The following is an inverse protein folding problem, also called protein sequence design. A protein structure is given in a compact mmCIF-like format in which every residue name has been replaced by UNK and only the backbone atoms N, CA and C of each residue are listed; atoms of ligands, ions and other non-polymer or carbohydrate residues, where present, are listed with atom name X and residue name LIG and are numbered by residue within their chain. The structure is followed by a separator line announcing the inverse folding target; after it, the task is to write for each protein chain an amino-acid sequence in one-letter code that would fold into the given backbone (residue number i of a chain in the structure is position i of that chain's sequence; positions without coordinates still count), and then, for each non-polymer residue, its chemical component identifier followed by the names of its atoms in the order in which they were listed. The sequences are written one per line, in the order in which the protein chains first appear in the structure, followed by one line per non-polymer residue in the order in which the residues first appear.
data_IF_225578483983
#
_entry.id   IF_225578483983
#
_cell.length_a   1.000
_cell.length_b   1.000
_cell.length_c   1.000
_cell.angle_alpha   90.00
_cell.angle_beta   90.00
_cell.angle_gamma   90.00
#
_symmetry.space_group_name_H-M   'P 1'
#
loop_
_entity.id
_entity.type
_entity.pdbx_description
1 polymer ?
#
# COMPACT_ATOMS: atom_id res chain seq x y z
N UNK A 1 1.20 -73.96 -37.22
CA UNK A 1 0.89 -73.22 -38.62
C UNK A 1 -0.49 -72.75 -38.42
N UNK A 2 -0.98 -71.50 -38.19
CA UNK A 2 -0.45 -70.38 -39.20
C UNK A 2 -0.97 -68.98 -38.68
N UNK A 3 -0.32 -68.37 -38.17
CA UNK A 3 -0.54 -66.57 -38.83
C UNK A 3 -0.61 -65.37 -38.00
N UNK A 4 0.31 -64.10 -37.05
CA UNK A 4 0.11 -62.79 -37.01
C UNK A 4 1.37 -62.64 -36.27
N UNK A 5 2.05 -62.47 -37.15
CA UNK A 5 3.43 -61.59 -36.79
C UNK A 5 3.08 -60.65 -37.31
N UNK A 6 3.49 -59.39 -37.44
CA UNK A 6 4.18 -58.35 -37.79
C UNK A 6 3.04 -56.81 -37.21
N UNK A 7 3.32 -56.52 -36.05
CA UNK A 7 3.61 -54.84 -35.90
C UNK A 7 4.07 -54.49 -34.73
N UNK A 8 4.98 -53.85 -34.08
CA UNK A 8 5.91 -53.12 -34.69
C UNK A 8 6.86 -53.16 -33.91
N UNK A 9 8.47 -53.47 -34.22
CA UNK A 9 9.57 -52.57 -33.05
C UNK A 9 9.66 -51.85 -33.89
N UNK A 10 10.14 -50.19 -33.22
CA UNK A 10 11.65 -49.76 -33.46
C UNK A 10 11.56 -47.78 -32.98
N UNK A 11 12.68 -47.53 -32.08
CA UNK A 11 12.99 -46.15 -32.13
C UNK A 11 11.95 -45.04 -31.40
N UNK A 12 12.36 -44.06 -30.57
CA UNK A 12 13.74 -43.66 -29.89
C UNK A 12 13.67 -43.20 -28.82
N UNK A 13 14.72 -43.44 -28.17
CA UNK A 13 15.32 -42.44 -27.07
C UNK A 13 15.62 -41.18 -27.51
N UNK A 14 14.89 -40.16 -27.56
CA UNK A 14 15.75 -39.13 -27.74
C UNK A 14 14.95 -38.21 -26.98
N UNK A 15 15.43 -38.07 -25.34
CA UNK A 15 15.96 -36.40 -25.02
C UNK A 15 14.97 -34.84 -24.88
N UNK A 16 15.65 -34.38 -23.45
CA UNK A 16 15.20 -32.75 -23.37
C UNK A 16 13.89 -32.51 -22.88
N UNK A 17 14.07 -31.99 -21.58
CA UNK A 17 14.04 -30.98 -21.07
C UNK A 17 12.88 -30.49 -20.91
N UNK A 18 11.43 -31.03 -20.01
CA UNK A 18 10.14 -29.98 -20.11
C UNK A 18 10.88 -28.36 -19.16
N UNK A 19 10.74 -27.24 -19.68
CA UNK A 19 10.64 -25.93 -19.34
C UNK A 19 10.12 -26.17 -18.30
N UNK A 20 10.89 -25.79 -16.48
CA UNK A 20 10.68 -25.44 -15.52
C UNK A 20 9.70 -24.05 -16.34
N UNK A 21 8.43 -23.76 -16.46
CA UNK A 21 7.58 -22.84 -16.20
C UNK A 21 7.85 -21.65 -15.29
N UNK A 22 8.45 -20.71 -15.36
CA UNK A 22 8.29 -19.66 -14.16
C UNK A 22 6.96 -19.64 -14.02
N UNK A 23 7.05 -19.36 -12.07
CA UNK A 23 5.53 -20.22 -12.43
C UNK A 23 4.29 -18.86 -12.31
N UNK A 24 3.11 -19.77 -13.11
CA UNK A 24 2.11 -18.33 -13.23
C UNK A 24 1.64 -17.97 -12.11
N UNK A 25 2.25 -16.52 -11.85
CA UNK A 25 1.66 -15.89 -10.91
C UNK A 25 0.03 -15.47 -10.86
N UNK A 26 -0.40 -16.30 -9.83
CA UNK A 26 -2.08 -16.32 -10.08
C UNK A 26 -2.44 -14.95 -9.50
N UNK A 27 -3.73 -14.39 -10.24
CA UNK A 27 -4.15 -13.37 -10.23
C UNK A 27 -4.50 -12.91 -8.97
N UNK A 28 -4.41 -13.86 -8.37
CA UNK A 28 -4.75 -13.25 -6.51
C UNK A 28 -3.19 -13.27 -5.61
N UNK A 29 -1.79 -12.88 -6.34
CA UNK A 29 -1.08 -12.90 -5.82
C UNK A 29 -0.40 -11.21 -5.61
N UNK A 30 -0.83 -11.14 -4.45
CA UNK A 30 -0.81 -9.62 -3.76
C UNK A 30 0.50 -8.97 -4.97
N UNK A 31 0.55 -7.83 -5.29
CA UNK A 31 1.75 -7.26 -5.55
C UNK A 31 3.42 -7.38 -5.20
N UNK A 32 4.09 -8.20 -6.16
CA UNK A 32 5.29 -8.56 -5.55
C UNK A 32 6.21 -8.10 -4.65
N UNK A 33 5.95 -8.02 -3.19
CA UNK A 33 6.69 -7.74 -2.41
C UNK A 33 8.33 -7.88 -2.62
N UNK A 34 8.59 -6.48 -2.51
CA UNK A 34 10.27 -6.78 -3.55
C UNK A 34 11.39 -7.40 -2.82
N UNK A 35 12.03 -7.21 -2.31
CA UNK A 35 13.58 -8.01 -1.86
C UNK A 35 13.27 -8.87 -0.39
N UNK A 36 12.83 -9.94 -0.32
CA UNK A 36 12.84 -10.12 1.37
C UNK A 36 14.07 -10.38 1.82
N UNK A 37 13.65 -10.21 2.94
CA UNK A 37 15.09 -10.07 3.82
C UNK A 37 14.51 -10.67 5.33
N UNK A 38 15.69 -12.13 5.55
CA UNK A 38 15.33 -12.17 6.91
C UNK A 38 15.92 -11.76 8.41
N UNK A 39 15.41 -11.37 9.21
CA UNK A 39 15.28 -11.23 10.20
C UNK A 39 15.03 -12.04 11.96
N UNK A 40 15.58 -11.60 12.88
CA UNK A 40 15.39 -11.98 14.06
C UNK A 40 13.89 -12.26 14.63
N UNK A 41 13.28 -11.60 14.01
CA UNK A 41 11.49 -11.17 13.91
C UNK A 41 10.89 -11.75 13.03
N UNK A 42 11.63 -12.39 11.95
CA UNK A 42 10.93 -12.78 11.02
C UNK A 42 11.36 -12.11 9.21
N UNK A 43 10.65 -12.29 8.29
CA UNK A 43 11.04 -12.07 7.33
C UNK A 43 10.27 -10.31 7.11
N UNK A 44 11.19 -9.72 6.53
CA UNK A 44 10.82 -8.16 6.18
C UNK A 44 11.04 -7.71 4.80
N UNK A 45 10.39 -7.01 4.31
CA UNK A 45 10.40 -6.22 2.84
C UNK A 45 11.02 -5.03 2.82
N UNK A 46 10.60 -4.72 1.75
CA UNK A 46 11.48 -2.93 1.99
C UNK A 46 9.61 -2.26 1.72
N UNK A 47 8.79 -2.32 2.08
CA UNK A 47 7.70 -2.13 2.30
C UNK A 47 7.90 -1.44 4.09
N UNK A 48 8.28 -2.38 4.74
CA UNK A 48 8.26 -2.73 6.07
C UNK A 48 9.78 -2.09 6.51
N UNK A 49 10.50 -1.82 6.09
CA UNK A 49 11.64 -1.17 6.12
C UNK A 49 11.09 0.68 5.90
N UNK A 50 10.55 0.83 4.68
CA UNK A 50 9.81 1.95 4.37
C UNK A 50 9.24 2.55 5.52
N UNK A 51 8.35 1.53 5.94
CA UNK A 51 7.18 2.13 7.25
C UNK A 51 7.95 2.67 8.54
N UNK A 52 8.95 1.74 9.10
CA UNK A 52 10.03 2.15 10.10
C UNK A 52 10.72 3.71 9.54
N UNK A 53 11.06 3.46 8.77
CA UNK A 53 11.89 5.05 8.13
C UNK A 53 11.27 6.35 8.40
N UNK A 54 9.73 5.96 7.80
CA UNK A 54 8.80 7.02 7.47
C UNK A 54 8.50 7.15 9.23
N UNK A 55 8.26 6.31 9.90
CA UNK A 55 7.61 6.76 11.12
C UNK A 55 8.40 7.20 12.05
N UNK A 56 9.78 7.48 12.31
CA UNK A 56 11.00 7.53 12.50
C UNK A 56 11.41 9.16 12.16
N UNK A 57 11.13 9.36 10.80
CA UNK A 57 11.14 10.92 9.97
C UNK A 57 10.07 11.45 10.64
N UNK A 58 9.13 10.77 10.88
CA UNK A 58 7.38 11.86 11.67
C UNK A 58 8.34 12.01 12.71
N UNK A 59 8.61 10.98 13.31
CA UNK A 59 8.87 11.76 15.05
C UNK A 59 9.81 12.84 15.15
N UNK A 60 10.44 12.94 14.07
CA UNK A 60 11.91 13.43 14.44
C UNK A 60 11.78 15.25 14.31
N UNK A 61 10.22 15.83 13.48
CA UNK A 61 9.54 16.42 13.46
C UNK A 61 8.57 17.33 14.21
N UNK A 62 7.59 16.19 13.90
CA UNK A 62 6.14 16.31 14.75
C UNK A 62 6.06 16.72 16.55
N UNK A 63 7.19 15.61 16.62
CA UNK A 63 7.16 15.84 18.69
C UNK A 63 7.61 16.99 18.65
N UNK A 64 8.78 17.59 18.11
CA UNK A 64 9.42 18.87 18.61
C UNK A 64 8.12 20.28 18.13
N UNK A 65 7.85 20.24 17.21
CA UNK A 65 6.86 20.92 17.06
C UNK A 65 5.24 20.61 17.41
N UNK A 66 4.99 19.52 18.38
CA UNK A 66 4.09 19.29 19.27
C UNK A 66 4.31 20.22 20.08
N UNK A 67 5.38 20.08 21.08
CA UNK A 67 6.27 20.73 22.18
C UNK A 67 6.08 21.88 22.18
N UNK A 68 6.55 22.65 20.75
CA UNK A 68 6.92 24.14 20.61
C UNK A 68 5.39 24.81 20.55
N UNK A 69 4.33 23.98 20.03
CA UNK A 69 3.10 24.35 19.44
C UNK A 69 2.55 25.11 21.27
N UNK A 70 2.77 23.98 22.29
CA UNK A 70 2.34 24.47 23.94
C UNK A 70 2.89 26.08 24.06
N UNK A 71 3.62 26.91 23.68
CA UNK A 71 4.43 28.06 23.98
C UNK A 71 4.08 29.04 22.46
N UNK A 72 3.88 28.26 21.63
CA UNK A 72 4.07 29.52 20.43
C UNK A 72 2.49 29.32 19.73
N UNK A 73 1.70 28.69 19.95
CA UNK A 73 0.38 28.59 19.61
C UNK A 73 -0.38 29.83 20.42
N UNK A 74 -1.66 29.90 19.67
CA UNK A 74 -3.12 31.76 20.25
C UNK A 74 -3.80 30.53 20.59
N UNK A 75 -4.38 29.56 19.99
CA UNK A 75 -5.46 28.79 20.23
C UNK A 75 -4.73 27.35 20.90
N UNK A 76 -6.16 27.45 22.50
CA UNK A 76 -5.87 26.74 23.28
C UNK A 76 -5.96 24.93 23.14
N UNK A 77 -6.92 25.33 21.84
CA UNK A 77 -7.06 23.78 21.39
C UNK A 77 -6.11 23.34 20.43
N UNK A 78 -5.12 24.37 20.26
CA UNK A 78 -3.59 24.13 19.41
C UNK A 78 -2.68 23.42 20.65
N UNK A 79 -2.55 24.16 21.26
CA UNK A 79 -2.00 23.59 22.54
C UNK A 79 -2.05 22.25 23.09
N UNK A 80 -3.11 22.23 23.36
CA UNK A 80 -3.76 20.53 23.58
C UNK A 80 -3.61 19.76 22.42
N UNK A 81 -3.61 19.70 21.52
CA UNK A 81 -3.33 18.92 20.28
C UNK A 81 -1.82 18.70 20.60
N UNK A 82 -1.23 19.77 20.29
CA UNK A 82 0.14 20.04 20.13
C UNK A 82 1.13 18.88 21.15
N UNK A 83 0.43 18.91 22.47
CA UNK A 83 0.75 18.18 23.11
C UNK A 83 0.34 16.27 23.37
N UNK A 84 -0.80 16.22 22.89
CA UNK A 84 -1.00 15.23 22.88
C UNK A 84 -0.51 14.21 21.57
N UNK A 85 -0.19 15.13 20.57
CA UNK A 85 1.07 14.71 19.10
C UNK A 85 2.55 14.72 19.95
N UNK A 86 2.56 15.10 20.36
CA UNK A 86 4.19 15.01 21.43
C UNK A 86 4.08 14.14 21.46
N UNK A 87 3.39 13.74 22.94
CA UNK A 87 2.96 12.54 23.53
C UNK A 87 3.11 10.76 22.91
N UNK A 88 2.14 11.01 21.62
CA UNK A 88 2.10 10.19 20.95
C UNK A 88 2.89 10.03 20.30
N UNK A 89 3.82 10.86 19.52
CA UNK A 89 4.84 10.42 18.71
C UNK A 89 6.35 9.98 19.53
N UNK A 90 6.50 10.30 20.88
CA UNK A 90 7.10 10.09 21.86
C UNK A 90 6.84 8.34 21.82
N UNK A 91 5.82 7.96 22.30
CA UNK A 91 5.49 6.20 22.23
C UNK A 91 5.87 5.88 20.65
N UNK A 92 5.78 6.32 19.74
CA UNK A 92 5.96 5.91 18.47
C UNK A 92 7.82 5.50 17.79
N UNK A 93 8.27 6.68 18.89
CA UNK A 93 9.57 7.04 18.05
C UNK A 93 10.74 5.82 18.89
N UNK A 94 10.27 5.64 20.08
CA UNK A 94 10.40 4.62 21.22
C UNK A 94 10.42 3.29 20.43
N UNK A 95 9.29 3.01 20.07
CA UNK A 95 8.98 1.85 19.60
C UNK A 95 9.74 1.35 18.10
N UNK A 96 9.68 2.19 16.95
CA UNK A 96 10.67 2.54 16.34
C UNK A 96 11.70 1.96 15.62
N UNK A 97 12.80 2.78 16.90
CA UNK A 97 13.85 2.84 17.13
C UNK A 97 14.05 1.47 17.39
N UNK A 98 13.71 0.63 18.66
CA UNK A 98 13.89 -0.21 18.95
C UNK A 98 13.52 -1.68 18.21
N UNK A 99 12.19 -1.41 17.37
CA UNK A 99 11.91 -2.73 16.12
C UNK A 99 13.04 -2.57 15.12
N UNK A 100 13.25 -1.18 14.68
CA UNK A 100 14.46 -1.43 13.66
C UNK A 100 15.73 -1.79 14.47
N UNK A 101 16.06 -1.43 15.37
CA UNK A 101 17.84 -2.12 16.37
C UNK A 101 17.33 -3.67 15.90
N UNK A 102 16.48 -4.32 16.07
CA UNK A 102 15.50 -5.55 16.38
C UNK A 102 16.07 -6.21 14.96
N UNK A 103 15.71 -5.41 14.35
CA UNK A 103 15.86 -6.29 13.12
C UNK A 103 16.99 -5.55 12.05
N UNK A 104 18.07 -5.23 12.33
CA UNK A 104 18.91 -4.31 11.36
C UNK A 104 18.55 -3.42 10.90
N UNK A 105 17.97 -2.61 11.02
CA UNK A 105 17.22 -1.44 9.61
C UNK A 105 17.70 -0.29 10.49
N UNK A 106 18.70 0.30 9.53
CA UNK A 106 19.00 1.86 9.64
C UNK A 106 18.34 3.07 9.64
N UNK A 107 18.03 3.97 10.24
CA UNK A 107 17.36 4.97 10.71
C UNK A 107 18.02 6.24 10.54
N UNK A 108 17.16 7.13 10.26
CA UNK A 108 17.70 8.56 10.04
C UNK A 108 17.79 9.36 11.66
N UNK A 109 18.95 10.24 12.19
CA UNK A 109 18.83 10.62 13.09
C UNK A 109 18.19 12.06 13.08
N UNK A 110 18.24 12.29 11.61
CA UNK A 110 17.50 14.29 11.58
C UNK A 110 16.54 14.00 10.49
N UNK A 111 15.51 15.09 10.68
CA UNK A 111 14.66 15.12 10.24
C UNK A 111 15.35 15.72 8.57
N UNK A 112 14.45 15.05 7.63
CA UNK A 112 14.68 15.21 5.96
C UNK A 112 14.71 16.65 5.50
N UNK A 113 15.40 17.19 4.17
CA UNK A 113 14.97 18.89 3.93
C UNK A 113 13.77 19.29 4.48
N UNK A 114 12.74 18.56 3.76
CA UNK A 114 11.44 18.97 3.69
C UNK A 114 10.68 18.85 4.58
N UNK A 115 10.79 18.01 6.17
CA UNK A 115 10.41 18.42 7.35
C UNK A 115 11.15 19.89 7.77
N UNK A 116 12.51 19.81 7.78
CA UNK A 116 13.40 20.94 8.20
C UNK A 116 13.32 22.38 7.81
N UNK A 117 12.28 22.22 6.64
CA UNK A 117 11.72 23.17 5.37
C UNK A 117 10.46 23.77 6.46
N UNK A 118 9.31 22.61 6.61
CA UNK A 118 8.18 22.89 7.67
C UNK A 118 8.68 23.39 9.17
N UNK A 119 9.57 22.20 9.50
CA UNK A 119 9.59 22.98 10.99
C UNK A 119 10.25 24.45 10.94
N UNK A 120 11.01 25.00 10.21
CA UNK A 120 11.30 26.49 9.78
C UNK A 120 10.25 27.42 9.77
N UNK A 121 9.27 26.98 8.50
CA UNK A 121 8.40 27.87 8.27
C UNK A 121 7.26 27.78 10.00
N UNK A 122 7.33 27.17 10.34
CA UNK A 122 6.45 27.00 11.57
C UNK A 122 6.88 27.63 12.84
N UNK A 123 8.18 27.33 13.11
CA UNK A 123 9.28 28.13 14.07
C UNK A 123 9.01 29.63 13.53
N UNK A 124 8.93 30.35 12.33
CA UNK A 124 8.91 31.72 12.01
C UNK A 124 7.74 32.25 12.10
N UNK A 125 6.64 31.81 12.57
CA UNK A 125 5.27 31.81 13.06
C UNK A 125 5.19 32.30 14.43
N UNK A 126 4.09 32.66 15.23
CA UNK A 126 3.64 32.76 16.76
C UNK A 126 2.22 32.79 16.57
N UNK A 127 1.19 32.99 17.37
CA UNK A 127 -0.48 32.86 17.63
C UNK A 127 -0.40 32.42 16.55
N UNK A 128 -1.95 32.97 15.83
CA UNK A 128 -2.64 32.22 14.73
C UNK A 128 -2.41 31.97 13.65
N UNK A 129 -0.91 32.62 13.13
CA UNK A 129 -0.41 32.19 12.40
C UNK A 129 0.75 30.96 12.05
N UNK A 130 0.83 30.39 13.71
CA UNK A 130 1.58 29.14 13.90
C UNK A 130 0.31 28.46 14.01
N UNK A 131 -0.67 28.80 14.60
CA UNK A 131 -1.89 27.88 14.53
C UNK A 131 -2.61 26.91 13.25
N UNK A 132 -2.46 28.07 12.23
CA UNK A 132 -3.06 27.90 10.89
C UNK A 132 -1.55 26.54 10.14
N UNK A 133 -0.38 27.02 10.07
CA UNK A 133 0.84 26.50 9.62
C UNK A 133 0.25 25.17 10.70
N UNK A 134 0.69 24.76 11.36
CA UNK A 134 0.44 23.47 12.60
C UNK A 134 -0.70 22.73 12.30
N UNK A 135 -1.87 23.24 11.94
CA UNK A 135 -3.18 22.18 11.76
C UNK A 135 -3.08 21.79 10.18
N UNK A 136 -2.45 23.11 9.32
CA UNK A 136 -2.57 22.26 7.96
C UNK A 136 -1.30 21.66 7.68
N UNK A 137 -0.07 21.74 8.13
CA UNK A 137 1.16 20.95 7.76
C UNK A 137 0.97 19.57 8.14
N UNK A 138 0.78 19.15 9.48
CA UNK A 138 0.73 18.22 9.89
C UNK A 138 0.02 17.25 9.64
N UNK A 139 -2.05 18.11 8.98
CA UNK A 139 -3.25 17.38 8.91
C UNK A 139 -2.60 16.54 6.95
N UNK A 140 -1.45 17.36 6.38
CA UNK A 140 -1.22 17.05 5.22
C UNK A 140 -0.18 15.51 5.47
N UNK A 141 0.86 15.61 6.61
CA UNK A 141 1.49 14.82 6.48
C UNK A 141 0.76 13.35 6.89
N UNK A 142 0.15 13.79 8.24
CA UNK A 142 -0.95 12.58 8.51
C UNK A 142 -1.61 11.93 6.91
N UNK A 143 -2.12 12.85 6.22
CA UNK A 143 -3.14 12.26 5.05
C UNK A 143 -2.25 11.20 4.38
N UNK A 144 -0.82 11.94 3.99
CA UNK A 144 -0.16 11.39 3.23
C UNK A 144 0.71 10.14 3.43
N UNK A 145 0.68 9.71 4.99
CA UNK A 145 1.50 8.57 5.36
C UNK A 145 0.43 7.61 5.36
N UNK A 146 -0.69 7.80 5.86
CA UNK A 146 -2.29 6.86 6.34
C UNK A 146 -2.03 5.50 5.12
N UNK A 147 -1.69 5.85 3.58
CA UNK A 147 -2.22 4.64 2.81
C UNK A 147 -1.39 3.79 2.94
N UNK A 148 0.19 4.36 3.45
CA UNK A 148 1.56 3.69 3.55
C UNK A 148 1.60 2.66 4.54
N UNK A 149 0.93 3.03 5.83
CA UNK A 149 0.86 2.27 6.83
C UNK A 149 -0.51 1.48 6.60
N UNK A 150 -1.49 1.63 5.93
CA UNK A 150 -2.74 0.55 5.42
C UNK A 150 -2.07 -0.19 4.64
N UNK A 151 -1.56 -0.03 3.64
CA UNK A 151 -0.77 -0.99 2.74
C UNK A 151 0.38 -2.05 3.96
N UNK A 152 0.77 -1.45 4.58
CA UNK A 152 1.81 -2.55 5.01
C UNK A 152 1.24 -3.07 5.97
N UNK A 153 0.41 -2.70 7.17
CA UNK A 153 -0.60 -3.72 7.80
C UNK A 153 -1.32 -4.39 6.99
N UNK A 154 -1.63 -4.00 5.86
CA UNK A 154 -2.61 -5.45 5.20
C UNK A 154 -1.90 -6.61 4.54
N UNK A 155 -0.60 -6.22 4.01
CA UNK A 155 0.76 -7.14 3.43
C UNK A 155 1.81 -7.46 4.15
N UNK A 156 2.06 -7.08 5.02
CA UNK A 156 3.30 -7.76 5.44
C UNK A 156 2.89 -8.69 5.98
N UNK A 157 4.15 -9.77 6.50
CA UNK A 157 4.10 -11.17 6.43
C UNK A 157 4.63 -11.45 8.31
N UNK A 158 5.41 -9.88 7.77
CA UNK A 158 5.74 -10.25 9.90
C UNK A 158 5.01 -9.55 10.59
N UNK A 159 5.26 -10.31 12.03
CA UNK A 159 3.72 -10.14 12.77
C UNK A 159 4.34 -9.13 14.31
N UNK A 160 5.35 -8.63 14.02
CA UNK A 160 6.08 -7.64 15.02
C UNK A 160 5.83 -6.05 14.08
N UNK A 161 5.78 -6.37 12.97
CA UNK A 161 5.58 -4.90 11.91
C UNK A 161 4.09 -4.97 11.81
N UNK A 162 3.13 -5.72 12.03
CA UNK A 162 1.76 -5.78 11.29
C UNK A 162 1.15 -5.28 12.85
N UNK A 163 1.60 -5.56 14.07
CA UNK A 163 1.16 -4.90 15.22
C UNK A 163 1.35 -3.52 15.20
N UNK A 164 2.93 -3.20 14.51
CA UNK A 164 3.52 -1.43 14.68
C UNK A 164 2.52 -0.36 13.73
N UNK A 165 2.05 -1.69 12.56
CA UNK A 165 1.35 -0.79 11.64
C UNK A 165 -0.25 -0.44 12.37
N UNK A 166 -1.04 -1.28 13.02
CA UNK A 166 -1.52 -1.57 13.68
C UNK A 166 -1.96 -0.13 14.64
N UNK A 167 -1.04 -0.49 15.38
CA UNK A 167 -0.52 1.03 16.47
C UNK A 167 -0.54 2.13 15.61
N UNK A 168 0.37 2.40 14.47
CA UNK A 168 0.31 3.26 13.55
C UNK A 168 -0.89 3.87 12.93
N UNK A 169 -1.41 3.28 12.81
CA UNK A 169 -2.91 3.30 12.05
C UNK A 169 -3.87 4.13 13.13
N UNK A 170 -3.59 3.53 14.09
CA UNK A 170 -4.89 3.86 14.77
C UNK A 170 -4.44 5.56 15.78
N UNK A 171 -2.96 5.64 15.83
CA UNK A 171 -2.38 7.05 16.01
C UNK A 171 -2.53 7.89 14.83
N UNK A 172 -2.35 8.18 14.00
CA UNK A 172 -2.59 8.89 12.52
C UNK A 172 -4.07 9.22 12.50
N UNK A 173 -4.94 7.79 12.46
CA UNK A 173 -6.45 8.17 12.48
C UNK A 173 -7.05 9.27 13.58
N UNK A 174 -6.24 9.19 15.06
CA UNK A 174 -6.74 10.18 16.13
C UNK A 174 -6.07 11.24 15.68
N UNK A 175 -4.88 11.69 15.35
CA UNK A 175 -4.03 12.75 14.80
C UNK A 175 -5.05 13.71 13.73
N UNK A 176 -5.41 13.11 12.29
CA UNK A 176 -5.91 13.43 11.88
C UNK A 176 -7.33 14.16 12.58
N UNK A 177 -8.12 13.52 13.26
CA UNK A 177 -9.41 14.28 13.48
C UNK A 177 -8.77 15.19 14.91
N UNK A 178 -7.61 14.90 15.41
CA UNK A 178 -7.54 15.94 16.82
C UNK A 178 -7.19 17.06 15.52
N UNK A 179 -6.42 16.92 14.48
CA UNK A 179 -6.35 18.02 13.48
C UNK A 179 -7.35 19.08 13.18
N UNK A 180 -8.44 18.20 12.64
CA UNK A 180 -9.73 18.71 12.37
C UNK A 180 -10.49 19.59 13.31
N UNK A 181 -10.33 18.83 14.55
CA UNK A 181 -10.67 19.87 15.79
C UNK A 181 -10.31 21.01 15.88
N UNK A 182 -9.36 21.15 15.32
CA UNK A 182 -8.62 22.82 15.72
C UNK A 182 -9.85 23.65 14.60
N UNK A 183 -10.22 23.36 13.49
CA UNK A 183 -11.39 24.20 12.51
C UNK A 183 -10.36 24.90 11.74
N UNK A 184 -9.28 24.45 11.56
CA UNK A 184 -8.28 25.77 10.86
C UNK A 184 -7.41 24.58 9.53
N UNK A 185 -8.00 23.02 9.16
CA UNK A 185 -8.11 22.21 8.64
C UNK A 185 -8.41 23.58 7.42
N UNK A 186 -7.56 23.27 5.97
CA UNK A 186 -8.31 23.86 5.00
C UNK A 186 -7.51 23.17 4.00
N UNK A 187 -8.22 23.06 2.66
CA UNK A 187 -7.74 22.35 1.24
C UNK A 187 -6.14 22.14 1.51
N UNK A 188 -5.36 23.17 2.03
CA UNK A 188 -4.26 23.33 2.26
C UNK A 188 -3.52 21.44 2.98
N UNK A 189 -4.12 21.60 4.31
CA UNK A 189 -3.90 20.62 5.12
C UNK A 189 -4.67 19.15 4.31
N UNK A 190 -5.26 18.86 3.59
CA UNK A 190 -5.81 17.71 2.67
C UNK A 190 -4.90 17.37 1.23
N UNK A 191 -4.00 18.20 0.97
CA UNK A 191 -3.21 18.32 -0.66
C UNK A 191 -1.82 17.14 0.40
N UNK A 192 -1.41 16.84 -0.66
CA UNK A 192 -0.05 16.19 -0.63
C UNK A 192 1.16 17.24 0.23
N UNK A 193 1.79 17.23 1.15
CA UNK A 193 2.74 17.81 1.22
C UNK A 193 4.11 18.24 0.52
N UNK A 194 4.54 19.11 0.68
CA UNK A 194 5.64 19.87 -0.18
C UNK A 194 6.29 21.03 0.52
N UNK A 195 7.72 21.19 0.14
CA UNK A 195 8.53 21.98 0.75
C UNK A 195 7.61 23.60 0.78
N UNK A 196 8.14 23.93 2.18
CA UNK A 196 7.77 25.48 2.87
C UNK A 196 8.30 26.39 1.24
N UNK A 197 7.35 27.13 0.36
CA UNK A 197 7.32 28.03 -0.63
C UNK A 197 7.41 27.61 -1.81
N UNK A 198 7.36 26.19 -1.92
CA UNK A 198 6.97 25.21 -3.43
C UNK A 198 5.31 25.77 -3.59
N UNK A 199 5.33 26.21 -4.99
CA UNK A 199 3.99 26.38 -5.17
C UNK A 199 3.35 25.02 -5.51
N UNK A 200 2.50 25.20 -4.93
CA UNK A 200 1.66 23.85 -5.23
C UNK A 200 1.23 23.26 -6.35
N UNK A 201 1.43 22.15 -6.76
CA UNK A 201 1.42 21.56 -8.36
C UNK A 201 0.23 21.89 -8.47
N UNK A 202 -0.06 22.96 -9.49
CA UNK A 202 -1.76 23.10 -9.95
C UNK A 202 -2.30 22.06 -10.02
N UNK A 203 -3.89 21.87 -9.09
CA UNK A 203 -4.79 20.92 -8.83
C UNK A 203 -4.73 20.81 -10.59
N UNK A 204 -4.43 19.50 -11.31
CA UNK A 204 -4.75 19.39 -12.47
C UNK A 204 -6.65 19.29 -11.75
N UNK A 205 -7.75 20.19 -12.82
CA UNK A 205 -8.43 19.54 -12.48
C UNK A 205 -8.85 18.26 -13.04
N UNK A 206 -8.83 17.26 -12.50
CA UNK A 206 -8.99 15.72 -12.99
C UNK A 206 -10.45 15.51 -12.82
N UNK A 207 -11.41 16.15 -13.79
CA UNK A 207 -12.80 16.28 -13.76
C UNK A 207 -13.35 14.72 -13.96
N UNK A 208 -13.62 13.72 -13.03
CA UNK A 208 -13.87 12.74 -12.46
C UNK A 208 -14.61 11.90 -13.38
N UNK A 209 -15.42 12.68 -14.13
CA UNK A 209 -16.62 12.23 -15.42
C UNK A 209 -15.79 11.93 -17.00
N UNK A 210 -13.95 12.32 -17.11
CA UNK A 210 -13.79 12.29 -17.98
C UNK A 210 -12.77 11.12 -18.52
N UNK A 211 -12.44 10.63 -17.35
CA UNK A 211 -11.60 9.61 -17.13
C UNK A 211 -11.98 7.84 -17.15
N UNK A 212 -13.48 8.00 -17.02
CA UNK A 212 -14.06 6.82 -17.22
C UNK A 212 -14.70 6.86 -18.20
N UNK A 213 -14.44 7.52 -19.85
CA UNK A 213 -14.91 7.27 -21.18
C UNK A 213 -13.36 6.76 -22.15
N UNK A 214 -12.32 6.17 -21.58
CA UNK A 214 -11.36 5.57 -22.20
C UNK A 214 -10.91 4.73 -21.67
N UNK A 215 -11.34 3.71 -21.12
CA UNK A 215 -10.71 2.17 -21.25
C UNK A 215 -11.29 1.56 -22.48
N UNK A 216 -10.89 1.06 -23.32
CA UNK A 216 -11.62 0.17 -24.44
C UNK A 216 -11.61 -0.96 -23.65
N UNK A 217 -12.60 -1.25 -23.15
CA UNK A 217 -13.02 -2.89 -22.28
C UNK A 217 -13.38 -3.73 -23.76
N UNK A 218 -11.93 -4.63 -24.33
CA UNK A 218 -11.94 -5.60 -25.41
C UNK A 218 -12.32 -6.80 -24.50
N UNK A 219 -12.97 -6.97 -23.45
CA UNK A 219 -13.54 -8.33 -22.85
C UNK A 219 -14.69 -8.67 -23.38
N UNK A 220 -14.61 -10.30 -23.74
CA UNK A 220 -15.76 -10.36 -24.43
C UNK A 220 -16.97 -10.76 -23.76
N UNK A 221 -17.80 -9.64 -23.84
CA UNK A 221 -19.41 -9.23 -23.61
C UNK A 221 -20.50 -10.52 -23.30
N UNK A 222 -20.87 -10.21 -22.07
CA UNK A 222 -21.87 -11.34 -21.14
C UNK A 222 -22.35 -12.63 -22.44
N UNK A 223 -22.67 -11.81 -23.79
CA UNK A 223 -23.56 -12.16 -24.46
C UNK A 223 -22.51 -13.29 -25.54
N UNK A 224 -21.28 -12.80 -25.86
CA UNK A 224 -19.84 -13.54 -26.13
C UNK A 224 -19.66 -14.92 -25.41
N UNK A 225 -19.71 -14.71 -23.93
CA UNK A 225 -19.57 -15.61 -23.22
C UNK A 225 -20.58 -16.84 -23.02
N UNK A 226 -22.00 -16.18 -23.26
CA UNK A 226 -23.26 -17.26 -23.20
C UNK A 226 -23.16 -17.53 -24.90
N UNK A 227 -22.59 -17.41 -25.71
CA UNK A 227 -22.63 -18.11 -26.83
C UNK A 227 -21.79 -19.40 -26.99
N UNK A 228 -20.26 -18.92 -26.83
CA UNK A 228 -19.64 -19.69 -26.39
C UNK A 228 -20.14 -20.75 -25.79
N UNK A 229 -20.66 -20.75 -24.37
CA UNK A 229 -20.68 -21.90 -23.20
C UNK A 229 -21.91 -22.65 -24.28
N UNK A 230 -22.99 -22.31 -24.91
CA UNK A 230 -24.04 -23.11 -26.32
C UNK A 230 -23.34 -24.15 -26.65
N UNK A 231 -22.35 -23.04 -27.58
CA UNK A 231 -21.86 -24.07 -28.67
C UNK A 231 -20.89 -25.13 -28.20
N UNK A 232 -20.06 -25.02 -26.89
CA UNK A 232 -19.87 -25.96 -26.41
C UNK A 232 -20.77 -27.13 -25.65
N UNK A 233 -21.84 -27.07 -25.45
CA UNK A 233 -22.89 -27.85 -25.00
C UNK A 233 -23.09 -28.50 -26.39
N UNK A 234 -23.88 -27.89 -27.21
CA UNK A 234 -24.22 -28.21 -28.48
C UNK A 234 -22.81 -29.56 -28.94
N UNK A 235 -21.36 -29.00 -29.38
CA UNK A 235 -20.73 -30.31 -29.47
C UNK A 235 -20.47 -31.58 -28.67
N UNK A 236 -20.61 -31.04 -27.52
CA UNK A 236 -20.37 -32.07 -26.46
C UNK A 236 -21.70 -33.04 -26.34
N UNK A 237 -22.99 -32.58 -26.59
CA UNK A 237 -24.06 -33.49 -27.39
C UNK A 237 -24.32 -34.16 -28.52
N UNK A 238 -23.36 -33.65 -29.51
CA UNK A 238 -23.30 -34.51 -31.02
C UNK A 238 -22.25 -35.78 -30.71
N UNK A 239 -21.08 -35.33 -30.34
CA UNK A 239 -20.22 -36.21 -29.97
C UNK A 239 -21.15 -37.38 -29.10
N UNK A 240 -21.63 -37.34 -27.89
CA UNK A 240 -21.96 -38.22 -27.39
C UNK A 240 -23.22 -39.06 -28.07
N UNK A 241 -24.23 -38.59 -29.09
CA UNK A 241 -24.86 -39.14 -29.55
C UNK A 241 -24.18 -39.64 -30.78
N UNK A 242 -22.75 -39.35 -31.20
CA UNK A 242 -22.23 -40.10 -32.19
C UNK A 242 -21.19 -41.51 -31.75
N UNK A 243 -21.39 -41.41 -30.46
CA UNK A 243 -20.62 -42.10 -29.95
C UNK A 243 -21.14 -43.37 -28.99
N UNK A 244 -22.78 -43.00 -28.90
CA UNK A 244 -23.83 -44.16 -28.36
C UNK A 244 -23.99 -45.30 -29.30
N UNK A 245 -23.49 -46.30 -29.06
CA UNK A 245 -23.35 -47.68 -30.09
C UNK A 245 -24.94 -47.94 -30.37
N UNK A 246 -25.58 -47.94 -31.49
CA UNK A 246 -26.50 -48.94 -32.17
C UNK A 246 -26.75 -49.94 -30.82
N UNK A 247 -27.17 -49.92 -30.44
CA UNK A 247 -28.12 -51.33 -29.92
C UNK A 247 -28.81 -52.39 -30.88
N UNK A 248 -28.52 -53.16 -31.30
CA UNK A 248 -29.23 -54.10 -32.40
C UNK A 248 -30.34 -54.83 -31.89
N UNK A 249 -31.51 -54.56 -32.15
CA UNK A 249 -32.60 -54.97 -31.83
C UNK A 249 -32.74 -56.53 -32.94
N UNK A 250 -32.58 -57.22 -32.00
CA UNK A 250 -33.10 -58.90 -32.29
C UNK A 250 -34.31 -59.24 -32.43
#
# INVERSE_FOLDING_TARGET
MSGKRFAAAVLALHLLMLPVLPGVARADDPPAAGPVEQTPLGPITALDKELLVKVRLAGLWEMPMGEEAQTRAASTRVKEVGAQLASDHTFLDERVVRLASQMGVALPDEANADQQSWMAEMRSRTGAAFDDSFANRLRAAHGSIFPAIATVRATTRNEAIRQFAQVCNQIVLKHMTLLESTNMVTDMGLAKPVAAGAAPAAAVSADPVRASAQIPSGGPTPLSVLLMCLVGAVVTITILRLLRPRADVK
#
